data_IF_134334198938
#
_entry.id   IF_134334198938
#
_cell.length_a   1.000
_cell.length_b   1.000
_cell.length_c   1.000
_cell.angle_alpha   90.00
_cell.angle_beta   90.00
_cell.angle_gamma   90.00
#
_symmetry.space_group_name_H-M   'P 1'
#
loop_
_entity.id
_entity.type
_entity.pdbx_description
1 polymer ?
#
# COMPACT_ATOMS: atom_id res chain seq x y z
N UNK A 1 -9.34 9.40 -10.90
CA UNK A 1 -10.33 8.47 -9.36
C UNK A 1 -11.46 9.32 -8.29
N UNK A 2 -12.25 9.07 -7.95
CA UNK A 2 -13.43 9.87 -7.46
C UNK A 2 -13.22 10.15 -6.15
N UNK A 3 -12.75 11.40 -5.84
CA UNK A 3 -12.75 11.84 -5.07
C UNK A 3 -13.45 11.24 -3.88
N UNK A 4 -14.66 11.62 -3.59
CA UNK A 4 -15.88 10.22 -3.03
C UNK A 4 -15.44 9.30 -2.26
N UNK A 5 -14.77 8.43 -3.18
CA UNK A 5 -14.12 7.24 -3.02
C UNK A 5 -13.16 6.80 -2.19
N UNK A 6 -12.16 7.90 -2.73
CA UNK A 6 -10.83 7.81 -1.50
C UNK A 6 -11.42 8.46 0.16
N UNK A 7 -12.15 9.06 0.19
CA UNK A 7 -12.90 10.07 1.14
C UNK A 7 -13.43 8.84 2.01
N UNK A 8 -14.42 7.89 1.24
CA UNK A 8 -15.06 6.69 1.75
C UNK A 8 -14.09 5.60 2.58
N UNK A 9 -12.81 4.93 1.95
CA UNK A 9 -11.76 4.68 2.17
C UNK A 9 -11.10 5.00 3.20
N UNK A 10 -10.84 6.73 3.66
CA UNK A 10 -10.07 7.53 4.77
C UNK A 10 -11.09 7.26 5.80
N UNK A 11 -12.53 7.11 5.53
CA UNK A 11 -13.13 6.79 6.71
C UNK A 11 -13.23 5.68 7.18
N UNK A 12 -13.62 4.49 6.31
CA UNK A 12 -13.24 3.19 6.60
C UNK A 12 -12.41 2.58 7.84
N UNK A 13 -10.87 3.63 7.34
CA UNK A 13 -9.83 3.11 7.76
C UNK A 13 -9.36 3.86 9.23
N UNK A 14 -9.95 4.61 8.93
CA UNK A 14 -9.71 5.76 10.64
C UNK A 14 -8.83 7.08 10.20
N UNK A 15 -8.35 7.16 9.24
CA UNK A 15 -6.83 7.46 9.07
C UNK A 15 -6.57 8.16 7.60
N UNK A 16 -6.58 9.71 7.62
CA UNK A 16 -6.25 10.25 6.33
C UNK A 16 -5.22 9.49 5.23
N UNK A 17 -4.78 9.40 4.39
CA UNK A 17 -3.71 9.13 3.93
C UNK A 17 -2.74 9.77 3.45
N UNK A 18 -1.47 9.53 3.78
CA UNK A 18 -0.38 10.20 3.52
C UNK A 18 -0.73 10.69 2.11
N UNK A 19 0.14 12.19 2.04
CA UNK A 19 0.29 12.84 0.61
C UNK A 19 0.80 12.25 -0.64
N UNK A 20 1.45 11.44 -0.38
CA UNK A 20 2.48 11.03 -1.44
C UNK A 20 1.93 9.98 -2.05
N UNK A 21 0.70 9.31 -0.91
CA UNK A 21 0.14 8.03 -1.47
C UNK A 21 -1.13 8.28 -2.17
N UNK A 22 -1.58 9.72 -1.72
CA UNK A 22 -3.01 9.97 -2.44
C UNK A 22 -2.51 10.58 -3.68
N UNK A 23 -1.55 11.79 -3.96
CA UNK A 23 -1.45 11.69 -5.22
C UNK A 23 -1.25 10.36 -6.31
N UNK A 24 -0.80 9.18 -5.60
CA UNK A 24 -0.90 8.29 -6.53
C UNK A 24 -1.99 7.70 -6.82
N UNK A 25 -2.88 7.63 -6.40
CA UNK A 25 -4.58 7.13 -6.55
C UNK A 25 -5.17 8.03 -7.46
N UNK A 26 -5.19 9.41 -7.25
CA UNK A 26 -5.77 10.67 -7.75
C UNK A 26 -4.93 10.61 -8.90
N UNK A 27 -3.72 10.14 -9.61
CA UNK A 27 -3.37 9.90 -10.52
C UNK A 27 -3.71 8.85 -11.17
N UNK A 28 -4.42 7.63 -10.71
CA UNK A 28 -5.22 6.44 -11.44
C UNK A 28 -3.90 5.62 -11.72
N UNK A 29 -3.00 5.60 -10.89
CA UNK A 29 -1.28 4.77 -11.53
C UNK A 29 -1.87 3.47 -11.00
N UNK A 30 -2.61 2.76 -10.72
CA UNK A 30 -2.68 1.73 -9.91
C UNK A 30 -2.66 0.73 -11.16
N UNK A 31 -2.90 -0.51 -10.50
CA UNK A 31 -2.30 -1.55 -11.52
C UNK A 31 -0.77 -1.98 -11.74
N UNK A 32 -0.17 -3.06 -12.43
CA UNK A 32 0.75 -3.68 -12.84
C UNK A 32 2.01 -3.26 -12.79
N UNK A 33 3.01 -2.93 -12.60
CA UNK A 33 3.96 -2.45 -11.96
C UNK A 33 5.58 -3.15 -12.00
N UNK A 34 6.25 -2.95 -13.27
CA UNK A 34 7.28 -3.97 -13.78
C UNK A 34 6.87 -5.45 -13.68
N UNK A 35 7.45 -6.55 -13.09
CA UNK A 35 7.07 -7.55 -13.82
C UNK A 35 5.88 -8.36 -13.24
N UNK A 36 6.30 -7.95 -11.32
CA UNK A 36 5.79 -8.33 -10.44
C UNK A 36 5.01 -7.60 -9.44
N UNK A 37 4.72 -6.54 -9.46
CA UNK A 37 3.93 -5.99 -8.53
C UNK A 37 2.83 -5.06 -8.83
N UNK A 38 1.36 -5.49 -8.41
CA UNK A 38 0.14 -4.99 -8.43
C UNK A 38 -0.10 -4.20 -7.83
N UNK A 39 -0.29 -2.62 -7.95
CA UNK A 39 -0.51 -1.77 -7.08
C UNK A 39 -2.53 -1.50 -6.60
N UNK A 40 -2.67 -1.61 -6.25
CA UNK A 40 -4.17 -1.91 -5.87
C UNK A 40 -5.19 -0.24 -6.36
N UNK A 41 -5.87 0.19 -7.04
CA UNK A 41 -6.69 0.72 -7.07
C UNK A 41 -7.89 1.33 -5.71
N UNK A 42 -8.60 2.26 -5.38
CA UNK A 42 -9.02 2.33 -4.31
C UNK A 42 -10.42 1.42 -3.76
N UNK A 43 -10.94 0.90 -5.53
CA UNK A 43 -11.79 0.39 -5.25
C UNK A 43 -11.66 -1.42 -4.62
N UNK A 44 -10.17 -1.28 -4.72
CA UNK A 44 -9.84 -2.77 -4.38
C UNK A 44 -9.48 -2.73 -2.67
N UNK A 45 -8.82 -1.17 -2.04
CA UNK A 45 -8.22 -0.97 -1.18
C UNK A 45 -8.66 -1.77 -0.04
N UNK A 46 -10.15 -1.18 0.16
CA UNK A 46 -10.79 -2.08 1.55
C UNK A 46 -11.16 -3.09 1.74
N UNK A 47 -11.78 -4.22 0.88
CA UNK A 47 -11.28 -5.62 0.32
C UNK A 47 -9.85 -6.38 0.81
N UNK A 48 -9.10 -5.65 0.01
CA UNK A 48 -7.54 -6.54 1.07
C UNK A 48 -7.40 -6.02 1.85
N UNK A 49 -7.46 -4.71 2.09
CA UNK A 49 -7.00 -4.76 4.03
C UNK A 49 -7.84 -5.21 4.81
N UNK A 50 -9.04 -5.63 4.52
CA UNK A 50 -10.27 -6.41 5.23
C UNK A 50 -9.68 -7.91 5.46
N UNK A 51 -9.22 -8.53 4.36
CA UNK A 51 -9.10 -9.58 3.66
C UNK A 51 -7.69 -10.42 4.21
N UNK A 52 -6.51 -9.03 4.84
CA UNK A 52 -5.65 -9.39 5.11
C UNK A 52 -5.53 -8.96 6.80
N UNK A 53 -6.51 -8.47 7.00
CA UNK A 53 -6.60 -7.99 8.21
C UNK A 53 -5.47 -7.11 8.95
N UNK A 54 -5.10 -5.79 7.62
CA UNK A 54 -3.93 -5.27 7.69
C UNK A 54 -3.77 -4.36 9.37
N UNK A 55 -4.72 -3.69 9.80
CA UNK A 55 -5.28 -2.94 10.76
C UNK A 55 -5.11 -3.41 12.15
N UNK A 56 -5.17 -4.96 11.87
CA UNK A 56 -5.29 -5.54 13.30
C UNK A 56 -4.25 -6.23 13.84
N UNK A 57 -3.07 -6.33 12.46
CA UNK A 57 -1.69 -7.15 12.57
C UNK A 57 -0.78 -6.02 12.86
N UNK A 58 -0.95 -5.01 11.84
CA UNK A 58 -0.10 -3.77 11.47
C UNK A 58 -0.70 -2.42 12.08
N UNK A 59 -1.01 -2.60 13.15
CA UNK A 59 -1.53 -1.20 13.02
C UNK A 59 -0.55 0.30 12.21
N UNK A 60 -1.40 1.46 12.12
CA UNK A 60 -0.70 2.12 11.45
C UNK A 60 0.15 2.17 10.09
N UNK A 61 -0.13 1.32 9.55
CA UNK A 61 0.08 0.26 7.90
C UNK A 61 -1.07 0.36 7.29
N UNK A 62 -0.70 -0.14 5.96
CA UNK A 62 -2.15 -0.38 5.06
C UNK A 62 -1.26 -1.40 4.12
N UNK A 63 -1.81 -2.20 3.27
CA UNK A 63 -1.84 -2.89 2.50
C UNK A 63 -2.38 -2.53 1.11
N UNK A 64 -1.21 -1.78 -0.02
CA UNK A 64 -1.50 -0.89 -0.94
C UNK A 64 -1.29 -1.88 -2.12
N UNK A 65 -0.60 -2.98 -2.10
CA UNK A 65 -0.54 -4.28 -3.56
C UNK A 65 -0.23 -5.24 -3.18
N UNK A 66 0.45 -5.80 -3.92
CA UNK A 66 1.08 -7.18 -3.63
C UNK A 66 2.10 -7.34 -4.80
N UNK A 67 2.79 -8.83 -4.64
CA UNK A 67 4.22 -9.12 -5.26
C UNK A 67 3.57 -10.19 -6.39
N UNK A 68 2.41 -10.59 -6.62
CA UNK A 68 2.02 -11.55 -7.69
C UNK A 68 2.34 -12.40 -7.00
N UNK A 69 3.06 -12.88 -5.44
CA UNK A 69 3.24 -13.55 -5.11
C UNK A 69 2.43 -13.82 -3.57
N UNK A 70 3.73 -13.94 -2.46
CA UNK A 70 3.15 -14.38 -1.08
C UNK A 70 2.98 -13.34 -0.51
N UNK A 71 3.89 -12.15 -0.81
CA UNK A 71 3.79 -11.18 0.26
C UNK A 71 2.89 -9.57 -0.39
N UNK A 72 2.61 -9.32 0.79
CA UNK A 72 1.77 -8.12 0.42
C UNK A 72 2.60 -6.76 0.72
N UNK A 73 2.52 -5.62 -0.20
CA UNK A 73 3.66 -4.11 0.06
C UNK A 73 2.79 -3.57 0.58
N UNK A 74 3.56 -3.31 2.08
CA UNK A 74 3.27 -2.24 2.39
C UNK A 74 3.61 -0.67 2.72
N UNK A 75 2.77 0.33 3.58
CA UNK A 75 2.79 1.35 3.51
C UNK A 75 2.42 1.95 4.58
N UNK A 76 3.20 3.30 5.68
CA UNK A 76 2.82 4.05 6.68
C UNK A 76 2.32 4.60 6.30
N UNK A 77 0.75 4.69 7.54
CA UNK A 77 -0.43 6.10 7.31
C UNK A 77 0.13 7.49 7.68
N UNK A 78 1.39 7.12 7.97
CA UNK A 78 1.93 8.08 8.90
C UNK A 78 3.24 8.79 7.51
N UNK A 79 2.40 10.43 7.35
CA UNK A 79 3.23 10.55 5.87
C UNK A 79 4.61 10.82 6.27
N UNK A 80 5.35 11.03 7.37
CA UNK A 80 6.65 11.00 7.21
C UNK A 80 7.38 9.81 7.47
N UNK A 81 7.10 8.68 7.54
CA UNK A 81 7.61 7.76 7.44
C UNK A 81 6.61 7.12 5.29
N UNK A 82 8.26 7.11 4.58
CA UNK A 82 7.76 6.99 3.33
C UNK A 82 8.48 5.80 2.79
N UNK A 83 8.83 4.72 3.47
CA UNK A 83 9.38 3.64 3.23
C UNK A 83 8.29 2.65 2.70
N UNK A 84 8.81 1.38 1.69
CA UNK A 84 7.73 0.57 1.09
C UNK A 84 8.51 -0.61 1.91
N UNK A 85 7.48 -1.17 2.19
CA UNK A 85 7.81 -2.47 3.01
C UNK A 85 7.08 -4.13 2.20
N UNK A 86 7.72 -5.08 2.16
CA UNK A 86 7.21 -6.39 2.15
C UNK A 86 6.92 -7.03 3.10
N UNK A 87 5.67 -7.90 2.85
CA UNK A 87 5.74 -8.82 4.41
C UNK A 87 4.79 -9.97 3.58
N UNK A 88 4.95 -11.30 4.29
CA UNK A 88 4.15 -12.30 3.52
C UNK A 88 2.66 -12.61 4.30
N UNK A 89 2.01 -12.55 3.58
CA UNK A 89 0.48 -12.82 3.27
C UNK A 89 -0.05 -13.51 4.79
N UNK A 90 1.17 -15.00 5.27
CA UNK A 90 0.84 -15.75 6.32
C UNK A 90 1.38 -14.96 7.04
N UNK A 91 2.14 -14.01 7.56
CA UNK A 91 2.36 -13.44 8.52
C UNK A 91 2.10 -12.01 9.12
N UNK A 92 1.76 -11.23 8.13
CA UNK A 92 1.43 -9.43 7.97
C UNK A 92 1.84 -8.80 9.32
N UNK A 93 3.14 -8.93 10.07
CA UNK A 93 3.17 -8.55 11.07
C UNK A 93 4.35 -7.76 11.17
N UNK A 94 4.38 -6.53 12.24
CA UNK A 94 5.58 -5.47 11.47
C UNK A 94 7.11 -6.19 11.79
N UNK A 95 7.54 -6.41 12.58
CA UNK A 95 8.62 -7.89 12.97
C UNK A 95 8.93 -8.60 11.72
N UNK A 96 8.23 -8.91 10.96
CA UNK A 96 8.21 -9.41 9.38
C UNK A 96 8.70 -8.86 8.42
N UNK A 97 8.69 -7.20 8.54
CA UNK A 97 8.91 -6.43 7.33
C UNK A 97 10.40 -6.66 6.80
N UNK A 98 9.75 -6.46 5.23
CA UNK A 98 11.57 -6.39 4.33
C UNK A 98 11.44 -4.98 4.08
N UNK A 99 12.39 -4.36 3.84
CA UNK A 99 12.18 -3.09 2.89
C UNK A 99 12.50 -3.26 1.75
N UNK A 100 11.76 -3.12 0.94
CA UNK A 100 11.32 -2.47 -0.61
C UNK A 100 12.13 -1.37 -0.82
N UNK A 101 12.18 -0.11 -0.83
CA UNK A 101 12.59 1.07 -0.69
C UNK A 101 12.42 1.96 0.15
N UNK A 102 13.32 2.94 -0.05
CA UNK A 102 13.21 3.79 1.01
C UNK A 102 12.18 4.90 1.04
N UNK A 103 11.95 5.15 -0.65
CA UNK A 103 10.58 6.38 -0.38
C UNK A 103 9.81 5.74 -1.45
N UNK A 104 8.23 5.91 -1.47
CA UNK A 104 7.28 5.29 -2.12
C UNK A 104 7.80 5.72 -3.80
N UNK A 105 7.56 7.46 -3.76
CA UNK A 105 7.44 8.25 -4.54
C UNK A 105 8.69 7.84 -5.89
N UNK A 106 9.66 7.45 -5.14
CA UNK A 106 10.74 7.27 -5.81
C UNK A 106 11.18 5.41 -6.48
N UNK A 107 9.89 4.52 -5.36
CA UNK A 107 10.28 3.41 -5.84
C UNK A 107 9.21 3.25 -7.25
N UNK A 108 8.01 4.00 -7.11
CA UNK A 108 7.48 4.54 -7.76
C UNK A 108 7.57 4.63 -9.66
N UNK A 109 8.57 5.96 -9.31
CA UNK A 109 8.70 6.86 -10.51
C UNK A 109 10.04 5.77 -11.17
N UNK A 110 10.85 4.48 -10.70
CA UNK A 110 11.75 3.91 -11.05
C UNK A 110 10.51 2.05 -11.55
N UNK A 111 9.10 2.34 -11.14
CA UNK A 111 8.53 0.94 -11.75
C UNK A 111 8.37 -0.11 -10.81
N UNK A 112 8.40 0.17 -9.25
CA UNK A 112 8.72 -0.96 -8.30
C UNK A 112 9.35 -1.77 -8.57
N UNK A 113 10.56 -1.82 -8.36
CA UNK A 113 11.76 -2.86 -8.50
C UNK A 113 11.56 -3.77 -7.41
N UNK A 114 11.77 -4.74 -7.53
CA UNK A 114 12.45 -5.64 -6.38
C UNK A 114 13.69 -6.13 -6.80
N UNK A 115 14.16 -6.30 -5.90
CA UNK A 115 15.73 -6.47 -6.01
C UNK A 115 16.07 -8.07 -5.90
#
# INVERSE_FOLDING_TARGET
MSQPEVEAFERWLGHALPAHYLRFLQDGQAGMRGEQVVLYGVESLRERNETYETQQFCPGYMTIGDDSGGSAVMLALDGAERAVYLVGHGSMQRDDFELAADDFATWLAADCPLA
#
